data_IF_162936449837
#
_entry.id   IF_162936449837
#
_cell.length_a   1.000
_cell.length_b   1.000
_cell.length_c   1.000
_cell.angle_alpha   90.00
_cell.angle_beta   90.00
_cell.angle_gamma   90.00
#
_symmetry.space_group_name_H-M   'P 1'
#
loop_
_entity.id
_entity.type
_entity.pdbx_description
1 polymer ?
#
# COMPACT_ATOMS: atom_id res chain seq x y z
N UNK A 1 -20.04 -21.56 11.71
CA UNK A 1 -18.53 -20.91 11.71
C UNK A 1 -18.02 -21.23 10.59
N UNK A 2 -17.82 -22.58 9.80
CA UNK A 2 -17.19 -23.26 8.39
C UNK A 2 -17.35 -22.49 7.25
N UNK A 3 -18.87 -21.86 7.07
CA UNK A 3 -19.24 -21.36 6.10
C UNK A 3 -19.26 -19.55 5.93
N UNK A 4 -18.80 -19.09 7.04
CA UNK A 4 -18.74 -17.51 7.25
C UNK A 4 -17.56 -17.09 7.02
N UNK A 5 -16.64 -17.81 7.06
CA UNK A 5 -15.05 -17.50 7.21
C UNK A 5 -14.32 -17.22 5.26
N UNK A 6 -15.34 -18.32 4.31
CA UNK A 6 -14.66 -18.44 3.22
C UNK A 6 -15.67 -16.82 2.46
N UNK A 7 -16.52 -16.26 3.05
CA UNK A 7 -17.47 -15.60 2.10
C UNK A 7 -17.57 -14.06 3.10
N UNK A 8 -16.45 -13.96 4.41
CA UNK A 8 -15.67 -13.19 4.96
C UNK A 8 -14.46 -12.87 4.40
N UNK A 9 -13.94 -13.92 4.04
CA UNK A 9 -12.41 -13.52 3.34
C UNK A 9 -11.71 -12.09 2.49
N UNK A 10 -12.97 -12.03 1.25
CA UNK A 10 -12.20 -10.91 0.30
C UNK A 10 -12.86 -9.86 0.91
N UNK A 11 -13.83 -9.47 1.71
CA UNK A 11 -13.96 -7.91 3.22
C UNK A 11 -12.68 -8.00 4.28
N UNK A 12 -11.93 -8.82 4.15
CA UNK A 12 -11.03 -9.13 5.18
C UNK A 12 -9.74 -8.28 4.42
N UNK A 13 -9.43 -9.25 3.47
CA UNK A 13 -8.24 -9.11 2.31
C UNK A 13 -8.34 -7.62 2.03
N UNK A 14 -9.61 -7.12 1.35
CA UNK A 14 -9.60 -5.72 0.88
C UNK A 14 -9.12 -4.68 2.42
N UNK A 15 -9.77 -4.90 3.39
CA UNK A 15 -9.27 -4.24 4.39
C UNK A 15 -8.20 -3.90 4.84
N UNK A 16 -7.58 -5.31 5.19
CA UNK A 16 -5.85 -5.76 4.53
C UNK A 16 -5.03 -4.37 3.91
N UNK A 17 -5.81 -4.01 2.32
CA UNK A 17 -4.94 -3.81 1.68
C UNK A 17 -5.38 -1.83 1.99
N UNK A 18 -6.29 -1.81 2.03
CA UNK A 18 -6.44 -0.50 2.46
C UNK A 18 -5.79 0.23 3.69
N UNK A 19 -5.88 -0.66 4.83
CA UNK A 19 -4.88 -0.21 6.06
C UNK A 19 -3.40 -0.37 5.77
N UNK A 20 -2.64 -1.23 4.41
CA UNK A 20 -1.37 -1.15 4.29
C UNK A 20 -1.28 0.15 3.69
N UNK A 21 -2.01 0.48 2.59
CA UNK A 21 -1.80 2.15 1.86
C UNK A 21 -1.72 2.99 2.90
N UNK A 22 -2.70 3.37 3.61
CA UNK A 22 -2.96 4.09 4.86
C UNK A 22 -1.64 4.37 5.66
N UNK A 23 -0.91 3.00 6.09
CA UNK A 23 0.09 3.04 6.84
C UNK A 23 1.07 3.52 5.88
N UNK A 24 1.33 3.12 4.83
CA UNK A 24 2.45 3.48 3.71
C UNK A 24 2.50 4.88 3.37
N UNK A 25 1.25 6.04 2.95
CA UNK A 25 1.16 7.29 3.15
C UNK A 25 1.44 7.90 4.29
N UNK A 26 1.52 7.32 5.48
CA UNK A 26 1.46 7.87 7.16
C UNK A 26 3.15 8.08 7.09
N UNK A 27 3.84 6.88 6.85
CA UNK A 27 5.04 6.66 6.74
C UNK A 27 6.09 7.43 5.62
N UNK A 28 5.31 7.88 4.53
CA UNK A 28 6.04 8.87 4.13
C UNK A 28 5.91 10.08 4.37
N UNK A 29 4.49 10.51 4.82
CA UNK A 29 4.56 11.98 6.00
C UNK A 29 5.57 12.00 6.85
N UNK A 30 6.34 10.71 8.01
CA UNK A 30 6.71 10.39 8.93
C UNK A 30 8.52 11.30 8.96
N UNK A 31 8.59 11.68 7.60
CA UNK A 31 9.84 12.29 6.95
C UNK A 31 9.94 13.33 7.50
N UNK A 32 8.81 14.04 7.87
CA UNK A 32 8.94 15.22 9.16
C UNK A 32 9.39 15.51 10.42
N UNK A 33 9.64 14.42 10.62
CA UNK A 33 9.75 13.69 12.25
C UNK A 33 11.43 13.54 11.87
N UNK A 34 12.19 13.67 11.30
CA UNK A 34 13.67 13.46 10.88
C UNK A 34 13.55 11.60 11.19
N UNK A 35 12.44 11.14 10.69
CA UNK A 35 12.88 9.59 10.32
C UNK A 35 13.13 9.81 8.80
N UNK A 36 13.58 8.44 8.64
CA UNK A 36 14.42 7.91 7.63
C UNK A 36 13.35 7.35 6.83
N UNK A 37 12.79 8.38 5.75
CA UNK A 37 11.98 7.49 4.72
C UNK A 37 12.29 7.94 3.80
N UNK A 38 11.00 7.29 2.34
CA UNK A 38 11.37 7.43 1.51
C UNK A 38 10.60 8.95 1.20
N UNK A 39 9.72 9.61 1.74
CA UNK A 39 9.43 10.95 2.00
C UNK A 39 10.16 12.23 2.11
N UNK A 40 11.87 11.53 2.71
CA UNK A 40 12.54 12.47 2.61
C UNK A 40 13.04 13.75 1.56
N UNK A 41 13.02 12.89 0.57
CA UNK A 41 13.11 13.77 -1.53
C UNK A 41 12.18 14.69 -1.38
N UNK A 42 10.99 14.05 -1.16
CA UNK A 42 9.65 15.47 -1.10
C UNK A 42 9.63 16.22 -0.44
N UNK A 43 10.20 15.95 1.05
CA UNK A 43 10.53 17.57 1.67
C UNK A 43 11.55 18.12 1.58
N UNK A 44 12.66 17.32 1.28
CA UNK A 44 13.96 18.53 0.33
C UNK A 44 13.79 18.42 -0.83
N UNK A 45 12.79 18.71 -1.45
CA UNK A 45 12.27 19.13 -2.86
C UNK A 45 11.24 20.76 -1.80
N UNK A 46 9.86 20.53 -1.23
CA UNK A 46 9.83 21.39 -0.73
C UNK A 46 10.34 22.67 0.27
N UNK A 47 11.41 22.11 0.77
CA UNK A 47 12.36 22.84 1.37
C UNK A 47 12.67 24.19 0.57
N UNK A 48 13.54 23.20 -1.02
CA UNK A 48 13.65 23.98 -1.61
C UNK A 48 13.31 24.46 -2.57
N UNK A 49 12.28 24.87 -2.76
CA UNK A 49 11.09 25.13 -4.00
C UNK A 49 11.35 24.47 -5.21
N UNK A 50 11.80 23.00 -5.14
CA UNK A 50 12.16 22.77 -6.43
C UNK A 50 11.36 21.80 -7.01
N UNK A 51 10.31 22.04 -7.79
CA UNK A 51 9.20 21.20 -8.42
C UNK A 51 9.90 19.58 -8.53
N UNK A 52 11.39 19.92 -9.36
CA UNK A 52 11.78 18.74 -10.39
C UNK A 52 11.92 17.61 -8.58
N UNK A 53 12.55 18.18 -8.08
CA UNK A 53 12.75 17.11 -6.61
C UNK A 53 11.47 16.30 -6.57
N UNK A 54 10.47 17.40 -6.35
CA UNK A 54 9.11 17.13 -5.38
C UNK A 54 8.53 15.76 -6.72
N UNK A 55 8.45 16.04 -7.68
CA UNK A 55 8.17 15.33 -8.14
C UNK A 55 8.93 14.12 -8.83
N UNK A 56 10.22 13.90 -8.58
CA UNK A 56 11.15 13.04 -8.52
C UNK A 56 11.01 11.96 -7.07
N UNK A 57 10.74 11.91 -5.82
CA UNK A 57 10.83 11.69 -5.08
C UNK A 57 9.15 11.24 -4.96
N UNK A 58 7.82 11.89 -5.33
CA UNK A 58 6.66 11.84 -5.31
C UNK A 58 6.33 10.63 -6.65
N UNK A 59 7.16 10.27 -7.85
CA UNK A 59 7.42 9.22 -8.26
C UNK A 59 7.75 7.84 -8.26
N UNK A 60 8.58 7.83 -7.07
CA UNK A 60 9.34 7.01 -6.82
C UNK A 60 7.89 6.07 -5.34
N UNK A 61 7.28 6.99 -5.31
CA UNK A 61 6.84 6.73 -3.73
C UNK A 61 5.57 6.46 -4.70
N UNK A 62 5.28 7.05 -5.26
CA UNK A 62 3.63 6.26 -6.06
C UNK A 62 4.17 5.44 -6.87
N UNK A 63 5.06 4.67 -7.58
CA UNK A 63 5.26 4.12 -8.25
C UNK A 63 5.39 2.48 -6.90
N UNK A 64 5.89 2.83 -5.73
CA UNK A 64 5.98 1.60 -5.02
C UNK A 64 4.95 1.52 -4.25
N UNK A 65 3.93 2.13 -3.54
CA UNK A 65 2.38 2.38 -3.91
C UNK A 65 1.60 1.54 -4.33
N UNK A 66 1.72 1.60 -5.78
CA UNK A 66 1.05 0.87 -6.97
C UNK A 66 1.91 -0.79 -6.49
N UNK A 67 3.27 -0.68 -6.71
CA UNK A 67 3.51 -2.47 -6.65
C UNK A 67 3.21 -2.66 -5.26
N UNK A 68 3.40 -2.35 -4.02
CA UNK A 68 2.46 -2.55 -3.00
C UNK A 68 0.88 -3.61 -3.02
N UNK A 69 0.27 -2.42 -3.49
CA UNK A 69 -1.40 -2.54 -3.99
C UNK A 69 -1.75 -3.43 -4.99
N UNK A 70 -1.00 -4.07 -6.07
CA UNK A 70 -0.71 -4.47 -7.17
C UNK A 70 -0.70 -6.03 -6.70
N UNK A 71 1.06 -5.78 -5.82
CA UNK A 71 1.05 -7.18 -5.19
C UNK A 71 0.35 -7.86 -4.20
N UNK A 72 -0.22 -7.13 -3.07
CA UNK A 72 -1.51 -7.38 -2.30
C UNK A 72 -2.79 -7.72 -3.26
N UNK A 73 -3.03 -7.25 -3.96
CA UNK A 73 -4.45 -7.88 -4.64
C UNK A 73 -3.77 -8.97 -5.45
N UNK A 74 -2.66 -9.38 -6.07
CA UNK A 74 -2.66 -10.67 -6.60
C UNK A 74 -2.73 -11.42 -5.94
N UNK A 75 -1.76 -11.31 -4.15
CA UNK A 75 -1.74 -12.26 -3.01
C UNK A 75 -3.19 -12.64 -2.87
N UNK A 76 -4.07 -11.71 -2.96
CA UNK A 76 -5.40 -11.81 -2.38
C UNK A 76 -6.31 -12.61 -3.16
N UNK A 77 -5.87 -12.12 -4.70
CA UNK A 77 -6.83 -13.05 -6.00
C UNK A 77 -6.15 -14.66 -5.78
N UNK A 78 -4.93 -14.93 -5.54
CA UNK A 78 -4.18 -16.79 -5.24
C UNK A 78 -4.87 -17.13 -4.21
N UNK A 79 -5.01 -16.06 -3.26
CA UNK A 79 -5.64 -16.87 -1.78
C UNK A 79 -7.11 -17.11 -1.78
N UNK A 80 -8.32 -16.04 -2.56
CA UNK A 80 -9.51 -16.44 -3.19
C UNK A 80 -9.70 -17.79 -4.05
N UNK A 81 -8.70 -17.69 -5.35
CA UNK A 81 -8.95 -18.63 -6.04
C UNK A 81 -8.75 -20.43 -5.18
N UNK A 82 -7.74 -20.40 -4.11
CA UNK A 82 -7.55 -21.86 -3.27
C UNK A 82 -8.74 -21.91 -2.44
N UNK A 83 -9.49 -20.83 -1.78
CA UNK A 83 -10.20 -20.50 -1.24
C UNK A 83 -12.03 -21.01 -2.27
N UNK A 84 -12.01 -21.05 -3.24
CA UNK A 84 -12.76 -21.65 -3.71
C UNK A 84 -13.12 -22.83 -4.31
N UNK A 85 -12.25 -23.82 -4.46
CA UNK A 85 -12.13 -25.40 -4.57
C UNK A 85 -12.69 -26.10 -3.82
N UNK A 86 -13.60 -25.88 -2.52
CA UNK A 86 -13.88 -26.70 -1.54
C UNK A 86 -15.75 -27.01 -1.45
N UNK A 87 -15.95 -26.26 -2.75
CA UNK A 87 -17.37 -26.84 -2.54
C UNK A 87 -18.35 -26.96 -4.04
N UNK A 88 -17.55 -27.46 -4.60
CA UNK A 88 -18.28 -29.27 -5.95
C UNK A 88 -18.96 -30.49 -4.83
#
# INVERSE_FOLDING_TARGET
VKVELPLSAPIILGGIRLSVVISLATATIGSTVAARTLGEVIIAGLLSNNLAFILQGGLIVAALAVLIYDGLSAIERYTARRMGQGTA
#
